data_IF_371958978392
#
_entry.id   IF_371958978392
#
_cell.length_a   1.000
_cell.length_b   1.000
_cell.length_c   1.000
_cell.angle_alpha   90.00
_cell.angle_beta   90.00
_cell.angle_gamma   90.00
#
_symmetry.space_group_name_H-M   'P 1'
#
loop_
_entity.id
_entity.type
_entity.pdbx_description
1 polymer ?
#
# COMPACT_ATOMS: atom_id res chain seq x y z
N UNK A 1 -5.94 -9.38 -8.28
CA UNK A 1 -4.79 -9.80 -7.31
C UNK A 1 -5.55 -9.68 -5.77
N UNK A 2 -4.99 -10.39 -5.02
CA UNK A 2 -5.75 -10.57 -3.22
C UNK A 2 -4.57 -9.88 -2.46
N UNK A 3 -4.54 -8.82 -1.82
CA UNK A 3 -3.86 -7.98 -1.30
C UNK A 3 -3.56 -9.47 0.25
N UNK A 4 -4.12 -9.86 0.43
CA UNK A 4 -4.58 -10.61 2.25
C UNK A 4 -3.34 -12.06 1.52
N UNK A 5 -4.80 -12.71 0.74
CA UNK A 5 -3.61 -14.10 0.03
C UNK A 5 -2.43 -13.52 -0.35
N UNK A 6 -2.05 -12.50 -1.06
CA UNK A 6 -0.49 -13.04 -1.23
C UNK A 6 0.36 -12.38 -0.13
N UNK A 7 -0.44 -11.46 0.66
CA UNK A 7 0.51 -11.39 2.49
C UNK A 7 0.74 -12.80 2.90
N UNK A 8 -0.46 -13.60 2.59
CA UNK A 8 -0.38 -14.90 3.48
C UNK A 8 0.25 -15.76 2.55
N UNK A 9 0.66 -15.78 1.28
CA UNK A 9 1.40 -16.74 0.37
C UNK A 9 2.71 -16.45 0.53
N UNK A 10 3.16 -14.80 0.67
CA UNK A 10 4.77 -14.62 0.68
C UNK A 10 5.14 -15.22 2.23
N UNK A 11 4.11 -15.14 3.59
CA UNK A 11 4.24 -15.79 4.86
C UNK A 11 4.88 -17.10 4.77
N UNK A 12 4.27 -17.68 3.69
CA UNK A 12 4.03 -19.16 4.05
C UNK A 12 5.02 -19.85 3.41
N UNK A 13 5.77 -19.12 2.66
CA UNK A 13 7.20 -19.39 2.02
C UNK A 13 8.51 -18.83 2.73
N UNK A 14 8.18 -18.28 4.22
CA UNK A 14 9.60 -18.49 4.61
C UNK A 14 9.75 -19.63 5.90
N UNK A 15 8.60 -20.63 5.22
CA UNK A 15 8.67 -22.57 5.83
C UNK A 15 9.05 -22.21 7.16
N UNK A 16 7.75 -21.77 7.98
CA UNK A 16 8.18 -21.61 9.55
C UNK A 16 9.00 -21.01 10.35
N UNK A 17 10.04 -20.43 9.44
CA UNK A 17 10.98 -19.34 10.50
C UNK A 17 10.18 -18.37 10.78
N UNK A 18 10.27 -18.05 12.02
CA UNK A 18 10.27 -16.28 12.49
C UNK A 18 10.81 -15.04 11.57
N UNK A 19 9.69 -14.50 11.42
CA UNK A 19 10.01 -12.54 10.86
C UNK A 19 11.22 -12.06 11.55
N UNK A 20 12.03 -11.37 10.49
CA UNK A 20 13.32 -10.76 11.91
C UNK A 20 12.68 -9.60 12.68
N UNK A 21 11.12 -9.49 12.60
CA UNK A 21 10.72 -8.11 13.01
C UNK A 21 9.95 -8.81 14.31
N UNK A 22 10.95 -8.29 15.27
CA UNK A 22 10.31 -8.86 16.74
C UNK A 22 8.81 -8.72 17.03
N UNK A 23 8.01 -7.72 16.33
CA UNK A 23 6.76 -7.79 16.89
C UNK A 23 5.37 -7.98 15.61
N UNK A 24 6.30 -8.75 14.57
CA UNK A 24 5.44 -9.22 13.21
C UNK A 24 4.21 -9.26 13.48
N UNK A 25 3.74 -10.06 14.47
CA UNK A 25 2.67 -11.13 14.60
C UNK A 25 1.72 -9.87 15.12
N UNK A 26 1.95 -8.86 15.89
CA UNK A 26 1.15 -8.24 16.71
C UNK A 26 0.89 -7.03 15.45
N UNK A 27 1.94 -6.86 14.29
CA UNK A 27 1.85 -5.94 13.48
C UNK A 27 0.52 -6.52 12.49
N UNK A 28 1.02 -7.61 12.20
CA UNK A 28 0.08 -8.45 11.33
C UNK A 28 -1.62 -8.19 11.34
N UNK A 29 -1.59 -8.65 12.88
CA UNK A 29 -2.94 -8.67 13.43
C UNK A 29 -3.15 -7.57 13.35
N UNK A 30 -2.70 -6.22 13.75
CA UNK A 30 -3.31 -4.84 13.63
C UNK A 30 -3.62 -4.34 11.79
N UNK A 31 -3.16 -4.69 11.15
CA UNK A 31 -3.37 -4.81 9.27
C UNK A 31 -4.19 -5.57 9.08
N UNK A 32 -4.58 -6.66 9.71
CA UNK A 32 -5.52 -7.65 9.58
C UNK A 32 -7.24 -7.13 10.00
N UNK A 33 -6.82 -6.06 10.74
CA UNK A 33 -7.87 -5.65 11.22
C UNK A 33 -8.48 -4.60 10.69
N UNK A 34 -8.01 -3.91 9.44
CA UNK A 34 -8.12 -3.36 8.33
C UNK A 34 -9.12 -3.33 7.39
N UNK A 35 -8.96 -5.06 7.19
CA UNK A 35 -9.85 -5.62 5.99
C UNK A 35 -10.96 -5.38 6.15
N UNK A 36 -11.92 -5.22 7.15
CA UNK A 36 -13.57 -5.10 7.07
C UNK A 36 -13.94 -3.55 6.82
N UNK A 37 -12.90 -2.87 7.02
CA UNK A 37 -13.08 -1.13 6.92
C UNK A 37 -12.72 -1.27 5.22
N UNK A 38 -11.74 -2.11 4.62
CA UNK A 38 -11.37 -1.66 3.08
C UNK A 38 -12.44 -2.74 2.43
N UNK A 39 -12.80 -3.45 2.91
CA UNK A 39 -14.12 -4.17 1.97
C UNK A 39 -15.22 -3.44 2.05
N UNK A 40 -15.36 -2.68 3.26
CA UNK A 40 -16.83 -1.84 3.52
C UNK A 40 -17.10 -1.10 2.18
N UNK A 41 -15.92 -0.16 1.81
CA UNK A 41 -15.24 1.01 1.37
C UNK A 41 -14.44 0.85 -0.38
N UNK A 42 -14.46 -0.12 -0.76
CA UNK A 42 -14.10 -0.98 -1.59
C UNK A 42 -14.83 -0.42 -2.69
N UNK A 43 -14.01 0.26 -4.27
CA UNK A 43 -14.56 1.06 -5.33
C UNK A 43 -14.35 -0.11 -6.22
N UNK A 44 -14.70 0.32 -7.40
CA UNK A 44 -15.29 -0.57 -8.22
C UNK A 44 -14.18 -1.22 -8.69
N UNK A 45 -14.30 -2.76 -9.30
CA UNK A 45 -12.80 -3.47 -9.84
C UNK A 45 -12.02 -2.78 -11.08
N UNK A 46 -10.81 -2.81 -11.61
CA UNK A 46 -10.63 -2.08 -12.41
C UNK A 46 -9.09 -2.63 -12.53
N UNK A 47 -8.76 -2.85 -14.24
CA UNK A 47 -7.28 -2.92 -14.08
C UNK A 47 -6.17 -2.35 -13.47
N UNK A 48 -5.58 -3.00 -12.27
CA UNK A 48 -4.51 -2.39 -11.84
C UNK A 48 -3.11 -2.74 -11.97
N UNK A 49 -2.13 -1.94 -11.77
CA UNK A 49 -0.50 -2.44 -12.21
C UNK A 49 0.10 -3.23 -10.66
N UNK A 50 -0.49 -2.95 -9.96
CA UNK A 50 0.30 -3.64 -8.80
C UNK A 50 1.56 -3.18 -8.47
N UNK A 51 2.16 -3.16 -9.83
CA UNK A 51 3.84 -2.87 -9.66
C UNK A 51 4.50 -1.79 -10.21
N UNK A 52 3.36 -0.70 -9.41
CA UNK A 52 4.06 1.10 -10.48
C UNK A 52 4.80 1.56 -9.70
N UNK A 53 6.07 0.86 -9.71
CA UNK A 53 7.40 1.35 -9.19
C UNK A 53 8.01 2.59 -10.38
N UNK A 54 8.55 3.61 -9.48
CA UNK A 54 8.96 4.79 -10.47
C UNK A 54 9.90 3.96 -11.83
N UNK A 55 10.57 3.16 -11.86
CA UNK A 55 11.02 3.00 -13.09
C UNK A 55 10.37 2.07 -13.79
N UNK A 56 9.26 2.09 -13.69
CA UNK A 56 8.24 1.43 -14.82
C UNK A 56 7.55 2.26 -15.35
N UNK A 57 7.77 4.16 -15.03
CA UNK A 57 7.25 5.07 -15.88
C UNK A 57 8.31 5.43 -17.27
N UNK A 58 8.04 5.35 -17.72
CA UNK A 58 8.77 6.27 -19.47
C UNK A 58 8.12 7.41 -19.62
N UNK A 59 9.12 8.16 -20.05
CA UNK A 59 8.77 9.52 -19.99
C UNK A 59 9.27 9.60 -21.37
N UNK A 60 8.83 10.00 -22.23
CA UNK A 60 8.89 9.67 -24.07
C UNK A 60 8.78 10.82 -24.52
N UNK A 61 9.72 11.65 -24.89
CA UNK A 61 9.29 13.11 -25.73
C UNK A 61 8.73 12.80 -26.73
N UNK A 62 7.52 13.60 -27.70
CA UNK A 62 7.14 13.33 -28.65
C UNK A 62 6.06 14.58 -28.96
N UNK A 63 6.98 15.11 -30.89
CA UNK A 63 6.19 16.44 -31.09
C UNK A 63 6.16 17.77 -30.19
N UNK A 64 6.91 17.56 -29.47
CA UNK A 64 6.73 19.24 -28.53
C UNK A 64 6.24 18.97 -27.19
N UNK A 65 5.66 17.55 -26.67
CA UNK A 65 5.75 16.99 -25.53
C UNK A 65 6.09 16.03 -24.68
N UNK A 66 5.82 15.69 -23.17
CA UNK A 66 6.08 14.30 -22.98
C UNK A 66 5.13 13.51 -23.10
N UNK A 67 4.92 12.24 -23.20
CA UNK A 67 4.16 11.01 -22.97
C UNK A 67 4.62 10.27 -21.77
N UNK A 68 4.13 9.85 -21.07
CA UNK A 68 4.26 8.48 -19.98
C UNK A 68 3.61 7.09 -20.44
N UNK A 69 4.54 6.33 -19.90
CA UNK A 69 4.36 4.98 -20.57
C UNK A 69 3.98 3.91 -19.12
N UNK A 70 3.19 3.61 -18.58
CA UNK A 70 4.05 2.53 -17.75
C UNK A 70 3.78 1.24 -18.14
N UNK A 71 4.86 0.53 -18.13
CA UNK A 71 5.74 -0.71 -18.52
C UNK A 71 5.62 -1.93 -17.49
N UNK A 72 5.56 -3.17 -18.42
CA UNK A 72 5.92 -3.88 -16.94
C UNK A 72 4.58 -4.95 -16.27
N UNK A 73 3.50 -5.20 -16.80
CA UNK A 73 2.17 -5.46 -16.45
C UNK A 73 2.31 -7.03 -15.40
N UNK A 74 3.07 -7.68 -15.33
CA UNK A 74 3.47 -8.93 -15.31
C UNK A 74 2.28 -8.99 -13.80
N UNK A 75 2.61 -8.49 -12.80
CA UNK A 75 1.49 -8.49 -11.58
C UNK A 75 0.03 -7.76 -11.93
N UNK A 76 -0.42 -7.46 -13.08
CA UNK A 76 -1.63 -6.89 -13.03
C UNK A 76 -2.40 -7.59 -12.87
N UNK A 77 -3.69 -7.09 -12.06
CA UNK A 77 -4.60 -7.47 -11.52
C UNK A 77 -6.38 -6.74 -11.57
N UNK A 78 -7.16 -7.16 -11.59
CA UNK A 78 -8.51 -6.63 -11.19
C UNK A 78 -8.65 -6.41 -9.81
N UNK A 79 -8.17 -4.87 -9.05
CA UNK A 79 -8.32 -4.58 -7.80
C UNK A 79 -9.09 -2.74 -7.47
N UNK A 80 -9.73 -2.82 -6.28
CA UNK A 80 -9.70 -1.18 -6.65
C UNK A 80 -8.60 -0.57 -6.65
N UNK A 81 -8.69 0.95 -8.07
CA UNK A 81 -8.28 1.44 -8.37
C UNK A 81 -7.09 2.60 -7.52
N UNK A 82 -7.51 2.55 -5.90
CA UNK A 82 -6.73 3.30 -5.40
C UNK A 82 -5.89 2.52 -4.72
N UNK A 83 -5.28 1.10 -4.77
CA UNK A 83 -4.55 0.36 -4.64
C UNK A 83 -2.99 0.63 -5.04
N UNK A 84 -3.43 0.86 -6.45
CA UNK A 84 -2.17 1.76 -7.33
C UNK A 84 -1.15 2.82 -6.94
N UNK A 85 -2.10 3.70 -6.19
CA UNK A 85 -1.82 5.33 -5.23
C UNK A 85 -1.08 4.28 -4.08
N UNK A 86 -1.45 3.32 -3.68
CA UNK A 86 -1.06 2.71 -2.42
C UNK A 86 0.64 2.36 -2.50
N UNK A 87 0.53 1.61 -3.86
CA UNK A 87 1.58 0.53 -4.42
C UNK A 87 2.78 1.83 -4.70
N UNK A 88 2.23 3.02 -5.46
CA UNK A 88 3.32 3.90 -5.81
C UNK A 88 3.73 4.41 -4.58
N UNK A 89 2.88 4.72 -3.76
CA UNK A 89 3.72 5.73 -2.25
C UNK A 89 4.72 5.34 -2.08
N UNK A 90 4.37 3.13 -1.78
CA UNK A 90 6.01 2.28 -0.36
C UNK A 90 6.73 2.15 -1.48
N UNK A 91 6.48 2.21 -2.62
CA UNK A 91 7.52 2.16 -4.26
C UNK A 91 8.35 3.60 -3.87
N UNK A 92 7.78 4.72 -3.72
CA UNK A 92 8.73 5.71 -3.82
C UNK A 92 8.93 6.44 -2.42
N UNK A 93 8.92 5.39 -1.43
CA UNK A 93 9.07 5.45 -0.73
C UNK A 93 8.91 7.06 0.51
N UNK A 94 7.57 7.78 -0.21
CA UNK A 94 6.71 8.50 0.60
C UNK A 94 6.49 9.21 1.79
N UNK A 95 6.83 9.76 2.08
CA UNK A 95 6.37 10.39 3.49
C UNK A 95 5.01 11.19 3.06
N UNK A 96 4.42 11.22 4.52
CA UNK A 96 3.03 11.52 4.61
C UNK A 96 2.77 13.01 3.90
N UNK A 97 3.46 14.20 3.64
CA UNK A 97 3.17 14.89 2.98
C UNK A 97 3.11 15.13 1.98
N UNK A 98 3.76 13.61 1.19
CA UNK A 98 4.32 13.26 0.07
C UNK A 98 2.99 12.50 -0.52
N UNK A 99 2.82 11.58 0.32
CA UNK A 99 0.84 10.87 0.07
C UNK A 99 0.10 11.33 -0.03
N UNK A 100 0.34 12.58 1.06
CA UNK A 100 -0.99 13.32 0.95
C UNK A 100 -1.07 14.36 -0.41
N UNK A 101 -0.10 14.55 -0.57
CA UNK A 101 0.19 15.70 -2.07
C UNK A 101 -0.36 14.74 -3.40
N UNK A 102 0.14 13.24 -3.45
CA UNK A 102 -0.12 12.48 -4.31
C UNK A 102 -1.64 12.57 -4.30
N UNK A 103 -2.77 11.84 -3.47
CA UNK A 103 -4.03 11.66 -2.91
C UNK A 103 -4.28 13.43 -3.66
N UNK A 104 -3.76 14.44 -3.22
CA UNK A 104 -4.56 15.71 -3.74
C UNK A 104 -4.30 16.05 -5.21
N UNK A 105 -3.29 15.52 -5.46
CA UNK A 105 -3.28 15.30 -7.22
C UNK A 105 -4.09 14.80 -8.13
N UNK A 106 -4.82 13.61 -7.36
CA UNK A 106 -5.28 12.44 -8.03
C UNK A 106 -7.07 12.73 -7.87
N UNK A 107 -7.28 13.68 -7.09
CA UNK A 107 -8.31 13.97 -6.35
C UNK A 107 -8.77 15.55 -6.90
N UNK A 108 -8.26 15.92 -8.03
CA UNK A 108 -8.32 17.57 -8.39
C UNK A 108 -9.55 18.21 -7.64
N UNK A 109 -10.79 17.63 -7.31
CA UNK A 109 -11.79 18.41 -6.77
C UNK A 109 -12.15 17.83 -5.25
N UNK A 110 -11.07 17.27 -5.02
CA UNK A 110 -10.99 16.80 -2.91
C UNK A 110 -11.36 15.39 -3.17
N UNK A 111 -10.80 14.68 -1.29
CA UNK A 111 -10.58 13.66 -1.66
C UNK A 111 -11.39 13.94 -0.56
N UNK A 112 -13.11 12.48 -0.26
CA UNK A 112 -13.25 12.56 0.78
C UNK A 112 -12.68 11.57 1.78
N UNK A 113 -13.06 12.15 2.81
CA UNK A 113 -12.02 11.85 4.14
C UNK A 113 -12.19 10.06 4.33
N UNK A 114 -13.31 9.51 4.23
CA UNK A 114 -13.09 8.18 4.28
C UNK A 114 -12.43 7.20 3.20
N UNK A 115 -12.65 7.71 1.98
CA UNK A 115 -11.18 7.83 0.68
C UNK A 115 -10.06 8.11 0.60
N UNK A 116 -10.19 8.90 1.71
CA UNK A 116 -8.29 9.12 2.09
C UNK A 116 -8.15 7.77 3.30
N UNK A 117 -8.59 8.06 4.41
CA UNK A 117 -8.77 7.13 5.13
C UNK A 117 -8.67 5.18 4.74
N UNK A 118 -9.21 5.09 3.88
CA UNK A 118 -9.39 3.57 3.37
C UNK A 118 -7.93 3.84 2.03
N UNK A 119 -7.16 4.75 1.82
CA UNK A 119 -5.89 5.05 0.67
C UNK A 119 -4.50 4.36 1.93
N UNK A 120 -4.84 5.48 3.05
CA UNK A 120 -3.95 5.14 4.27
C UNK A 120 -3.59 3.41 4.42
N UNK A 121 -5.14 2.42 4.77
CA UNK A 121 -5.24 1.58 5.02
C UNK A 121 -4.47 0.82 4.17
N UNK A 122 -4.60 0.87 2.89
CA UNK A 122 -4.12 -0.14 1.79
C UNK A 122 -2.56 0.36 1.67
N UNK A 123 -1.93 1.68 2.08
CA UNK A 123 -0.36 1.87 2.55
C UNK A 123 0.03 0.76 3.51
N UNK A 124 -0.59 0.45 4.65
CA UNK A 124 -0.55 -0.21 5.28
C UNK A 124 -0.92 -1.51 5.17
N UNK A 125 -1.75 -2.11 4.28
CA UNK A 125 -1.45 -3.52 4.00
C UNK A 125 -0.27 -3.63 2.51
N UNK A 126 -0.41 -2.66 2.06
CA UNK A 126 0.62 -3.04 0.85
C UNK A 126 1.95 -2.79 1.23
N UNK A 127 2.35 -2.34 2.32
CA UNK A 127 3.49 -1.70 3.05
C UNK A 127 4.05 -3.29 3.98
N UNK A 128 2.77 -4.06 4.96
CA UNK A 128 3.06 -5.26 5.40
C UNK A 128 3.30 -6.94 4.19
N UNK A 129 2.40 -6.30 2.57
CA UNK A 129 2.89 -7.32 2.01
C UNK A 129 3.95 -7.41 1.49
N UNK A 130 4.68 -6.44 1.31
CA UNK A 130 6.12 -6.05 0.54
C UNK A 130 6.92 -6.08 1.58
N UNK A 131 6.73 -6.15 2.81
CA UNK A 131 7.83 -6.53 3.73
C UNK A 131 8.00 -8.18 3.68
N UNK A 132 6.71 -8.83 3.81
CA UNK A 132 6.88 -10.18 3.67
C UNK A 132 7.41 -10.61 2.71
N UNK A 133 7.68 -9.91 1.23
CA UNK A 133 7.63 -10.17 0.40
C UNK A 133 9.50 -10.22 0.45
N UNK A 134 9.86 -9.16 0.68
CA UNK A 134 11.25 -9.18 1.33
C UNK A 134 12.10 -9.32 1.90
N UNK A 135 11.66 -10.14 2.75
CA UNK A 135 11.85 -11.09 3.79
C UNK A 135 11.75 -12.85 3.55
N UNK A 136 11.11 -12.85 2.33
CA UNK A 136 11.21 -14.15 1.28
C UNK A 136 12.21 -14.24 0.76
N UNK A 137 12.42 -13.47 -0.32
CA UNK A 137 13.36 -12.93 -1.15
C UNK A 137 14.84 -12.49 -0.34
N UNK A 138 14.96 -11.92 1.22
CA UNK A 138 15.81 -12.33 1.69
C UNK A 138 16.53 -13.43 2.23
N UNK A 139 15.72 -14.35 2.60
CA UNK A 139 15.70 -15.71 2.80
C UNK A 139 16.70 -16.41 1.51
N UNK A 140 16.43 -15.87 0.16
CA UNK A 140 17.39 -16.43 -1.00
C UNK A 140 18.69 -15.55 -1.35
N UNK A 141 18.81 -14.58 -0.70
CA UNK A 141 20.19 -14.00 -0.56
C UNK A 141 20.23 -12.60 -1.41
N UNK A 142 19.16 -11.90 -1.34
CA UNK A 142 18.82 -10.93 -2.06
C UNK A 142 18.77 -9.79 -0.75
N UNK A 143 19.03 -8.41 -1.07
CA UNK A 143 19.63 -7.88 0.03
C UNK A 143 19.39 -6.39 -0.17
N UNK A 144 18.14 -5.98 0.77
CA UNK A 144 17.51 -4.56 0.14
C UNK A 144 17.27 -3.43 1.20
N UNK A 145 18.72 -4.07 2.35
CA UNK A 145 19.25 -2.55 2.85
C UNK A 145 17.78 -1.89 3.60
N UNK A 146 17.77 -0.48 3.86
CA UNK A 146 17.04 0.26 4.06
C UNK A 146 15.38 -0.06 3.93
N UNK A 147 15.38 -0.71 2.33
CA UNK A 147 14.06 -0.59 1.69
C UNK A 147 13.18 -1.61 2.52
N UNK A 148 13.38 -2.62 2.89
CA UNK A 148 12.91 -3.80 3.73
C UNK A 148 12.35 -3.13 4.87
N UNK A 149 12.73 -2.91 5.65
CA UNK A 149 12.69 -1.96 7.03
C UNK A 149 11.47 -1.08 6.76
N UNK A 150 11.58 -0.08 5.76
CA UNK A 150 10.54 1.20 5.34
C UNK A 150 9.18 0.62 4.90
N UNK A 151 9.33 -0.53 4.38
CA UNK A 151 7.69 -1.57 3.68
C UNK A 151 7.27 -1.97 5.48
N UNK A 152 7.63 -2.63 6.29
CA UNK A 152 7.41 -2.63 7.11
C UNK A 152 6.65 -1.52 8.60
N UNK A 153 7.42 -0.51 7.92
CA UNK A 153 7.36 1.10 8.67
C UNK A 153 6.21 1.35 8.62
N UNK A 154 5.59 1.55 7.06
CA UNK A 154 4.57 1.35 6.31
C UNK A 154 3.36 0.80 7.15
N UNK A 155 3.30 -0.59 7.17
CA UNK A 155 2.35 -1.37 8.20
C UNK A 155 1.85 -0.41 9.29
N UNK A 156 3.14 -0.54 9.73
CA UNK A 156 3.02 0.17 11.37
C UNK A 156 2.20 1.70 11.50
N UNK A 157 2.73 2.68 10.71
CA UNK A 157 2.64 4.15 11.27
C UNK A 157 1.14 3.91 10.25
N UNK A 158 0.54 3.53 9.11
CA UNK A 158 -0.32 3.92 8.67
C UNK A 158 -1.82 3.22 9.32
N UNK A 159 -1.25 1.79 9.99
CA UNK A 159 -2.32 1.49 11.23
C UNK A 159 -2.42 2.60 11.82
N UNK A 160 -1.83 3.07 12.45
CA UNK A 160 -1.79 4.30 13.91
C UNK A 160 -2.52 5.19 12.99
N UNK A 161 -2.11 5.79 11.93
CA UNK A 161 -3.15 6.69 11.14
C UNK A 161 -4.55 6.55 11.06
N UNK A 162 -4.96 5.28 10.30
CA UNK A 162 -6.16 4.96 9.83
C UNK A 162 -6.97 4.60 11.25
N UNK A 163 -6.29 4.45 12.75
CA UNK A 163 -7.03 4.34 13.83
C UNK A 163 -7.36 5.56 14.24
N UNK A 164 -6.88 6.46 14.53
CA UNK A 164 -6.68 7.90 14.66
C UNK A 164 -7.71 8.64 13.83
N UNK A 165 -7.92 8.68 12.44
CA UNK A 165 -8.77 8.60 11.81
C UNK A 165 -10.20 8.53 11.84
N UNK A 166 -10.26 6.76 11.99
CA UNK A 166 -11.63 6.17 12.37
C UNK A 166 -12.00 6.71 13.45
N UNK A 167 -11.29 6.88 14.75
CA UNK A 167 -11.88 7.62 15.98
C UNK A 167 -12.37 8.98 16.03
N UNK A 168 -11.75 9.59 14.89
CA UNK A 168 -12.64 10.73 14.57
C UNK A 168 -13.85 10.77 14.17
N UNK A 169 -13.83 10.22 13.19
CA UNK A 169 -15.40 9.96 11.99
C UNK A 169 -16.33 9.83 12.89
N UNK A 170 -15.95 8.79 13.83
CA UNK A 170 -17.07 7.99 14.93
C UNK A 170 -17.19 9.32 16.22
N UNK A 171 -16.44 9.33 16.43
CA UNK A 171 -16.38 10.87 17.34
C UNK A 171 -17.14 12.26 17.12
N UNK A 172 -17.50 12.65 15.66
CA UNK A 172 -17.96 13.49 14.97
C UNK A 172 -19.80 12.65 15.08
N UNK A 173 -19.77 11.56 14.19
CA UNK A 173 -21.41 10.97 13.91
C UNK A 173 -21.76 10.86 15.44
N UNK A 174 -21.40 10.72 16.93
CA UNK A 174 -22.20 10.81 17.95
C UNK A 174 -22.49 12.17 18.58
N UNK A 175 -22.04 13.16 17.88
CA UNK A 175 -22.21 15.04 18.00
C UNK A 175 -23.28 15.46 16.98
N UNK A 176 -24.26 14.66 16.35
CA UNK A 176 -25.33 15.05 15.54
C UNK A 176 -26.48 14.47 16.19
#
# INVERSE_FOLDING_TARGET
>A
FDLFGQMEYYESLWEGTPSAYKDYEKTKAHVLQLKDYIEANAGERVLTHIDAVPDNFLFVEKNGGTEIRLIDWEYAGMQDAHVDLAMFCIYAMYDRPQVDALIDCYFTEGCPQEVRTKIYAYIAVCGLLWSNWCEYKSRLGVEFGEYSLRQYRYAKEYYRIVKEELSQIKGAKNHE
#
